data_IF_921017020057
#
_entry.id   IF_921017020057
#
_cell.length_a   1.000
_cell.length_b   1.000
_cell.length_c   1.000
_cell.angle_alpha   90.00
_cell.angle_beta   90.00
_cell.angle_gamma   90.00
#
_symmetry.space_group_name_H-M   'P 1'
#
loop_
_entity.id
_entity.type
_entity.pdbx_description
1 polymer ?
#
# COMPACT_ATOMS: atom_id res chain seq x y z
N UNK A 1 17.41 -7.73 -4.09
CA UNK A 1 17.53 -6.43 -3.90
C UNK A 1 16.63 -5.94 -3.93
N UNK A 2 16.35 -4.66 -3.40
CA UNK A 2 15.95 -3.84 -2.67
C UNK A 2 15.10 -3.32 -3.47
N UNK A 3 13.39 -2.68 -3.65
CA UNK A 3 13.12 -2.39 -4.68
C UNK A 3 13.32 -0.75 -4.92
N UNK A 4 13.33 0.47 -6.19
CA UNK A 4 14.37 1.91 -5.59
C UNK A 4 12.88 2.14 -5.17
N UNK A 5 13.11 3.29 -4.24
CA UNK A 5 12.15 4.16 -3.61
C UNK A 5 11.06 4.62 -4.71
N UNK A 6 11.17 5.41 -5.97
CA UNK A 6 10.58 5.90 -7.42
C UNK A 6 9.13 4.56 -7.85
N UNK A 7 9.79 3.56 -7.57
CA UNK A 7 8.58 2.06 -7.70
C UNK A 7 7.91 1.50 -6.58
N UNK A 8 8.45 1.84 -5.23
CA UNK A 8 7.90 2.26 -4.25
C UNK A 8 6.49 3.03 -4.44
N UNK A 9 6.95 4.30 -4.59
CA UNK A 9 6.04 5.39 -4.50
C UNK A 9 5.52 5.83 -5.73
N UNK A 10 5.48 5.21 -6.66
CA UNK A 10 4.03 4.60 -7.70
C UNK A 10 3.02 4.03 -8.05
N UNK A 11 2.09 4.54 -7.08
CA UNK A 11 0.97 3.97 -7.27
C UNK A 11 0.20 5.19 -6.91
N UNK A 12 -1.44 4.66 -7.36
CA UNK A 12 -2.44 5.61 -7.16
C UNK A 12 -3.00 6.62 -6.35
N UNK A 13 -2.93 7.76 -5.77
CA UNK A 13 -2.70 8.78 -5.04
C UNK A 13 -4.06 9.35 -4.79
N UNK A 14 -5.59 9.14 -5.55
CA UNK A 14 -6.58 9.56 -5.64
C UNK A 14 -7.57 9.70 -4.70
N UNK A 15 -7.35 8.38 -4.36
CA UNK A 15 -8.06 7.67 -3.17
C UNK A 15 -7.31 7.99 -1.75
N UNK A 16 -6.38 8.27 -1.06
CA UNK A 16 -5.79 8.74 -0.38
C UNK A 16 -5.71 9.94 0.38
N UNK A 17 -6.39 9.80 1.50
CA UNK A 17 -7.19 10.78 2.46
C UNK A 17 -6.24 12.04 2.63
N UNK A 18 -4.73 11.42 3.00
CA UNK A 18 -3.57 12.46 3.12
C UNK A 18 -2.71 12.51 2.91
N UNK A 19 -2.41 12.04 1.47
CA UNK A 19 -1.05 11.73 0.77
C UNK A 19 -0.51 12.80 0.38
N UNK A 20 1.31 13.01 0.81
CA UNK A 20 2.01 13.93 0.68
C UNK A 20 3.36 13.38 0.37
N UNK A 21 3.59 13.56 -0.97
CA UNK A 21 4.86 12.68 -1.79
C UNK A 21 6.53 13.54 -0.78
N UNK A 22 6.15 14.50 -0.08
CA UNK A 22 7.23 15.38 0.19
C UNK A 22 7.16 14.81 1.43
N UNK A 23 6.21 14.67 2.62
CA UNK A 23 6.23 13.83 3.77
C UNK A 23 6.77 12.72 3.42
N UNK A 24 6.26 11.60 2.68
CA UNK A 24 6.74 10.06 2.39
C UNK A 24 8.05 10.11 1.85
N UNK A 25 8.49 10.90 1.20
CA UNK A 25 10.21 10.75 0.81
C UNK A 25 11.24 11.87 1.87
N UNK A 26 10.79 12.36 2.89
CA UNK A 26 11.06 12.64 4.22
C UNK A 26 11.25 11.65 4.68
N UNK A 27 10.56 10.99 4.99
CA UNK A 27 10.31 9.37 5.69
C UNK A 27 11.07 8.42 5.56
N UNK A 28 11.07 8.71 4.18
CA UNK A 28 12.26 7.12 3.68
C UNK A 28 13.93 7.96 3.65
N UNK A 29 13.88 8.80 3.67
CA UNK A 29 15.13 9.61 3.89
C UNK A 29 15.39 9.44 5.64
N UNK A 30 14.41 9.50 6.56
CA UNK A 30 14.76 9.62 7.94
C UNK A 30 15.18 8.46 8.76
N UNK A 31 15.01 8.68 9.58
CA UNK A 31 15.41 7.76 11.04
C UNK A 31 14.80 6.07 10.49
N UNK A 32 13.82 6.19 10.64
CA UNK A 32 12.68 5.01 10.12
C UNK A 32 12.33 4.69 8.30
N UNK A 33 13.35 5.09 7.78
CA UNK A 33 12.69 5.03 6.42
C UNK A 33 13.31 3.35 6.01
N UNK A 34 14.00 2.53 6.71
CA UNK A 34 13.82 0.93 6.83
C UNK A 34 12.29 0.58 6.30
N UNK A 35 11.86 1.11 7.96
CA UNK A 35 10.24 0.63 8.10
C UNK A 35 8.88 1.15 7.44
N UNK A 36 9.30 2.10 6.68
CA UNK A 36 8.46 2.92 6.01
C UNK A 36 8.56 1.86 4.45
N UNK A 37 10.29 1.77 4.09
CA UNK A 37 10.13 0.97 2.97
C UNK A 37 9.19 -0.45 2.83
N UNK A 38 9.24 -0.87 4.35
CA UNK A 38 9.02 -2.26 4.54
C UNK A 38 7.28 -1.74 4.48
N UNK A 39 6.87 -1.25 4.57
CA UNK A 39 5.30 -0.23 4.79
C UNK A 39 4.79 -0.86 3.84
N UNK A 40 5.74 0.47 2.30
CA UNK A 40 5.13 0.26 0.85
C UNK A 40 5.79 -0.76 0.59
N UNK A 41 6.22 -1.54 0.58
CA UNK A 41 6.26 -3.33 0.19
C UNK A 41 5.22 -3.93 0.03
N UNK A 42 4.68 -3.66 1.67
CA UNK A 42 3.84 -4.59 1.59
C UNK A 42 2.44 -4.14 1.09
N UNK A 43 2.43 -2.69 0.89
CA UNK A 43 1.19 -2.11 0.76
C UNK A 43 0.81 -2.78 -1.32
N UNK A 44 2.13 -2.72 -1.78
CA UNK A 44 1.97 -3.33 -2.93
C UNK A 44 1.72 -4.67 -3.28
N UNK A 45 1.84 -5.24 -2.23
CA UNK A 45 1.89 -7.02 -2.20
C UNK A 45 0.79 -7.14 -1.59
N UNK A 46 -0.21 -6.25 -1.29
CA UNK A 46 -1.24 -6.39 -0.78
C UNK A 46 -2.64 -5.95 -1.93
N UNK A 47 -1.85 -4.57 -2.93
CA UNK A 47 -2.51 -4.29 -4.49
C UNK A 47 -2.53 -5.73 -5.22
N UNK A 48 -1.46 -6.26 -4.92
CA UNK A 48 -1.19 -7.99 -5.93
C UNK A 48 -2.56 -9.01 -5.50
N UNK A 49 -2.23 -8.71 -4.28
CA UNK A 49 -3.23 -9.95 -3.87
C UNK A 49 -4.92 -9.34 -4.24
N UNK A 50 -5.05 -8.29 -3.98
CA UNK A 50 -6.45 -7.99 -4.54
C UNK A 50 -7.09 -7.86 -5.98
N UNK A 51 -5.78 -7.86 -6.75
CA UNK A 51 -6.30 -7.86 -8.44
C UNK A 51 -6.20 -9.71 -8.64
N UNK A 52 -5.59 -10.07 -7.71
CA UNK A 52 -5.83 -11.54 -7.85
C UNK A 52 -6.83 -12.43 -7.25
N UNK A 53 -7.33 -12.04 -6.12
CA UNK A 53 -8.52 -12.34 -5.28
C UNK A 53 -9.71 -11.70 -6.70
N UNK A 54 -9.62 -10.72 -7.43
CA UNK A 54 -10.48 -9.88 -8.19
C UNK A 54 -11.19 -10.47 -9.16
N UNK A 55 -9.77 -11.18 -9.42
CA UNK A 55 -9.92 -12.50 -10.67
C UNK A 55 -10.84 -14.15 -10.63
N UNK A 56 -10.49 -13.88 -9.07
CA UNK A 56 -11.62 -15.43 -8.54
C UNK A 56 -12.85 -15.79 -8.97
N UNK A 57 -13.19 -16.56 -9.35
CA UNK A 57 -14.75 -17.10 -9.64
C UNK A 57 -15.14 -18.04 -9.15
N UNK A 58 -14.17 -18.91 -7.93
CA UNK A 58 -14.81 -19.64 -6.68
C UNK A 58 -15.21 -19.45 -5.73
N UNK A 59 -16.07 -18.05 -5.87
CA UNK A 59 -15.35 -17.60 -3.98
C UNK A 59 -17.44 -16.88 -4.34
N UNK A 60 -17.96 -16.59 -3.48
CA UNK A 60 -19.19 -15.32 -3.35
C UNK A 60 -18.71 -14.05 -3.33
N UNK A 61 -19.28 -13.21 -4.26
CA UNK A 61 -18.72 -12.07 -4.86
C UNK A 61 -18.95 -10.62 -3.79
N UNK A 62 -20.31 -11.26 -2.62
CA UNK A 62 -20.17 -10.09 -1.66
C UNK A 62 -18.59 -10.25 -1.09
N UNK A 63 -18.29 -11.71 -0.32
CA UNK A 63 -17.07 -12.05 0.12
C UNK A 63 -15.97 -11.53 -0.48
N UNK A 64 -15.79 -11.56 -1.96
CA UNK A 64 -14.39 -10.98 -2.47
C UNK A 64 -14.75 -9.42 -2.51
N UNK A 65 -16.14 -8.82 -2.80
CA UNK A 65 -15.42 -7.67 -2.74
C UNK A 65 -15.05 -6.82 -1.11
N UNK A 66 -16.06 -7.41 -0.28
CA UNK A 66 -15.26 -6.90 0.78
C UNK A 66 -13.74 -7.01 1.42
N UNK A 67 -13.00 -8.68 1.18
CA UNK A 67 -11.94 -8.49 0.77
C UNK A 67 -10.84 -8.04 0.30
N UNK A 68 -11.48 -7.82 -1.00
CA UNK A 68 -10.33 -6.60 -1.45
C UNK A 68 -10.78 -5.47 -1.10
N UNK A 69 -11.64 -4.66 -1.21
CA UNK A 69 -11.29 -3.54 -0.36
C UNK A 69 -10.72 -3.27 0.75
N UNK A 70 -10.74 -4.48 1.72
CA UNK A 70 -9.88 -4.74 3.21
C UNK A 70 -8.66 -4.67 2.60
N UNK A 71 -8.33 -4.86 1.74
CA UNK A 71 -7.03 -4.82 1.54
C UNK A 71 -6.30 -3.98 0.60
N UNK A 72 -7.08 -3.11 0.06
CA UNK A 72 -6.48 -1.87 -0.62
C UNK A 72 -6.62 -0.55 0.67
N UNK A 73 -7.70 -1.23 1.18
CA UNK A 73 -8.13 0.50 2.69
C UNK A 73 -6.76 0.53 3.37
N UNK A 74 -6.04 -1.51 4.17
CA UNK A 74 -5.06 -1.65 4.78
C UNK A 74 -3.66 -0.65 3.87
N UNK A 75 -3.77 -1.39 2.38
CA UNK A 75 -2.72 -0.61 1.54
C UNK A 75 -2.47 0.96 1.36
N UNK A 76 -3.27 1.56 1.78
CA UNK A 76 -3.75 3.20 1.44
C UNK A 76 -3.16 3.52 3.29
N UNK A 77 -3.84 3.16 4.09
CA UNK A 77 -3.35 3.17 5.29
C UNK A 77 -1.91 2.94 5.34
N UNK A 78 -1.21 1.90 5.30
CA UNK A 78 0.82 1.48 5.34
C UNK A 78 1.19 2.87 4.32
N UNK A 79 0.78 3.54 3.39
CA UNK A 79 1.33 4.75 2.64
C UNK A 79 1.53 6.13 3.14
N UNK A 80 0.33 6.31 4.35
CA UNK A 80 0.38 7.40 4.46
C UNK A 80 1.38 7.50 6.16
N UNK A 81 2.58 7.41 6.45
CA UNK A 81 3.21 7.52 7.30
C UNK A 81 2.76 7.06 8.62
N UNK A 82 1.58 6.88 8.86
CA UNK A 82 0.59 6.89 9.93
C UNK A 82 1.68 5.72 11.30
N UNK A 83 2.06 4.85 11.30
CA UNK A 83 2.82 3.96 11.67
C UNK A 83 4.17 4.29 11.96
N UNK A 84 4.95 5.26 11.54
CA UNK A 84 6.11 5.66 11.86
C UNK A 84 5.86 6.14 13.29
N UNK A 85 7.06 5.69 14.55
CA UNK A 85 6.99 6.07 15.64
C UNK A 85 7.23 7.91 15.82
#
# INVERSE_FOLDING_TARGET
MQRPDEELLDFDTGELEDWDEERARAALDGEHGTLYRNHLDIALHLDQRAEAESRRTDTDARYKAGFTQALRDTAAFLRQTYYLP
#
